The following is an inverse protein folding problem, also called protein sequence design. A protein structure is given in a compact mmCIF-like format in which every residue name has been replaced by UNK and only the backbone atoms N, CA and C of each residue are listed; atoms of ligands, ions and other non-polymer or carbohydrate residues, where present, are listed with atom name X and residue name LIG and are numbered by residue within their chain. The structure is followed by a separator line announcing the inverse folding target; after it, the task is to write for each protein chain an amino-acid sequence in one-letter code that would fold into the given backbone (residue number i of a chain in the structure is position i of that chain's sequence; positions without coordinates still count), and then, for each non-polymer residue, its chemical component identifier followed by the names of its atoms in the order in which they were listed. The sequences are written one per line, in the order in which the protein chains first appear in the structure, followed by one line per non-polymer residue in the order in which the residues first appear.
data_IF_201289088630
#
_entry.id   IF_201289088630
#
_cell.length_a   1.000
_cell.length_b   1.000
_cell.length_c   1.000
_cell.angle_alpha   90.00
_cell.angle_beta   90.00
_cell.angle_gamma   90.00
#
_symmetry.space_group_name_H-M   'P 1'
#
loop_
_entity.id
_entity.type
_entity.pdbx_description
1 polymer ?
#
# COMPACT_ATOMS: atom_id res chain seq x y z
N UNK A 1 5.72 27.91 -34.24
CA UNK A 1 6.25 26.38 -34.49
C UNK A 1 6.59 25.99 -33.18
N UNK A 2 5.44 24.71 -32.45
CA UNK A 2 5.70 24.36 -31.24
C UNK A 2 7.07 23.46 -31.76
N UNK A 3 7.68 23.70 -31.36
CA UNK A 3 8.94 22.40 -30.96
C UNK A 3 8.37 21.02 -30.19
N UNK A 4 7.84 20.03 -30.31
CA UNK A 4 7.80 19.15 -29.38
C UNK A 4 9.16 18.76 -28.60
N UNK A 5 9.01 19.13 -27.83
CA UNK A 5 10.22 18.59 -26.84
C UNK A 5 10.16 17.41 -25.67
N UNK A 6 9.47 16.75 -26.41
CA UNK A 6 9.13 15.44 -25.60
C UNK A 6 8.91 15.57 -24.46
N UNK A 7 8.28 16.41 -23.65
CA UNK A 7 7.77 16.88 -22.43
C UNK A 7 6.71 15.78 -21.68
N UNK A 8 6.02 15.34 -23.08
CA UNK A 8 4.86 14.28 -22.35
C UNK A 8 6.03 12.60 -22.65
N UNK A 9 7.45 12.63 -23.24
CA UNK A 9 8.02 11.29 -22.59
C UNK A 9 8.84 11.57 -21.70
N UNK A 10 9.23 12.23 -20.73
CA UNK A 10 9.74 11.98 -19.30
C UNK A 10 8.80 11.66 -17.67
N UNK A 11 9.45 10.78 -17.42
CA UNK A 11 8.47 10.60 -15.88
C UNK A 11 8.38 11.76 -15.23
N UNK A 12 7.39 11.71 -14.66
CA UNK A 12 7.05 12.74 -13.45
C UNK A 12 6.88 14.17 -13.89
N UNK A 13 6.57 14.30 -15.32
CA UNK A 13 6.23 15.68 -16.07
C UNK A 13 4.97 15.56 -16.59
N UNK A 14 3.98 16.33 -16.49
CA UNK A 14 2.56 16.16 -16.96
C UNK A 14 2.29 17.75 -17.49
N UNK A 15 2.12 17.54 -18.97
CA UNK A 15 1.62 18.94 -19.93
C UNK A 15 0.34 19.60 -19.61
N UNK A 16 0.27 20.62 -19.16
CA UNK A 16 -0.35 21.63 -18.94
C UNK A 16 -1.37 22.26 -19.64
N UNK A 17 -2.35 23.11 -19.61
CA UNK A 17 -3.49 23.72 -20.93
C UNK A 17 -2.69 24.79 -21.77
N UNK A 18 -1.70 25.25 -21.07
CA UNK A 18 -0.74 26.62 -21.76
C UNK A 18 0.35 25.35 -22.08
N UNK A 19 0.71 25.54 -23.12
CA UNK A 19 2.07 24.23 -23.76
C UNK A 19 3.41 25.44 -23.19
N UNK A 20 3.33 26.54 -23.02
CA UNK A 20 4.34 27.50 -21.82
C UNK A 20 5.45 26.66 -21.04
N UNK A 21 3.80 25.82 -20.29
CA UNK A 21 4.11 25.64 -18.69
C UNK A 21 3.93 23.99 -18.79
N UNK A 22 4.79 23.21 -17.56
CA UNK A 22 4.19 22.44 -17.58
C UNK A 22 4.30 22.01 -15.89
N UNK A 23 3.67 20.77 -15.19
CA UNK A 23 3.86 20.57 -14.26
C UNK A 23 4.78 19.16 -13.50
N UNK A 24 5.87 19.52 -12.56
CA UNK A 24 7.01 18.65 -12.16
C UNK A 24 6.03 17.85 -11.00
N UNK A 25 5.88 16.73 -10.91
CA UNK A 25 5.92 15.54 -9.87
C UNK A 25 6.96 15.54 -9.21
N UNK A 26 7.27 15.51 -8.13
CA UNK A 26 8.17 14.40 -7.36
C UNK A 26 7.88 13.51 -7.10
N UNK A 27 9.37 12.15 -6.74
CA UNK A 27 8.87 10.79 -5.82
C UNK A 27 9.04 11.66 -4.14
N UNK A 28 8.20 10.71 -4.02
CA UNK A 28 7.94 10.97 -2.27
C UNK A 28 6.69 9.99 -1.34
N UNK A 29 8.32 8.38 -1.01
CA UNK A 29 7.34 7.42 -1.10
C UNK A 29 7.16 7.54 0.70
N UNK A 30 5.71 6.76 0.58
CA UNK A 30 4.94 7.12 1.91
C UNK A 30 4.61 8.97 2.57
N UNK A 31 4.87 9.01 1.07
CA UNK A 31 4.81 11.14 1.98
C UNK A 31 5.61 10.81 3.22
N UNK A 32 6.82 10.62 2.69
CA UNK A 32 7.72 11.29 3.53
C UNK A 32 8.55 12.21 3.51
N UNK A 33 8.85 13.50 4.06
CA UNK A 33 9.60 14.50 3.78
C UNK A 33 10.25 15.05 5.05
N UNK A 34 11.49 15.04 4.97
CA UNK A 34 11.92 16.07 5.75
C UNK A 34 12.01 17.52 5.23
N UNK A 35 11.83 18.46 6.51
CA UNK A 35 11.78 19.98 6.27
C UNK A 35 13.00 20.42 5.75
N UNK A 36 13.93 20.03 5.71
CA UNK A 36 15.12 20.43 4.70
C UNK A 36 14.56 20.68 3.21
N UNK A 37 14.41 19.18 3.10
CA UNK A 37 13.43 18.77 1.44
C UNK A 37 12.45 19.71 1.02
N UNK A 38 11.68 20.04 2.18
CA UNK A 38 10.39 20.77 2.14
C UNK A 38 10.74 22.28 1.84
N UNK A 39 11.96 22.94 2.47
CA UNK A 39 12.07 23.80 2.02
C UNK A 39 12.77 24.36 0.59
N UNK A 40 13.45 23.16 0.45
CA UNK A 40 14.27 22.80 -0.95
C UNK A 40 13.54 23.10 -2.09
N UNK A 41 12.32 22.56 -1.56
CA UNK A 41 11.11 22.28 -3.04
C UNK A 41 10.49 24.32 -2.82
N UNK A 42 10.26 24.42 -1.95
CA UNK A 42 9.82 26.16 -1.96
C UNK A 42 11.06 27.10 -2.67
N UNK A 43 11.87 27.46 -1.80
CA UNK A 43 13.24 27.73 -2.95
C UNK A 43 13.06 26.96 -4.54
N UNK A 44 13.08 25.78 -4.76
CA UNK A 44 13.01 25.79 -6.37
C UNK A 44 12.09 26.01 -7.14
N UNK A 45 10.31 25.89 -6.39
CA UNK A 45 9.76 26.68 -6.90
C UNK A 45 9.54 28.16 -7.26
N UNK A 46 10.24 28.70 -6.71
CA UNK A 46 10.26 30.43 -6.57
C UNK A 46 11.15 30.64 -7.28
N UNK A 47 12.08 29.74 -7.38
CA UNK A 47 13.67 30.33 -8.46
C UNK A 47 13.12 29.98 -9.58
N UNK A 48 11.72 29.16 -10.01
CA UNK A 48 11.51 28.75 -11.48
C UNK A 48 10.04 29.31 -11.97
N UNK A 49 9.90 30.24 -10.63
CA UNK A 49 8.46 31.09 -10.83
C UNK A 49 6.97 30.15 -10.94
N UNK A 50 7.23 29.22 -9.88
CA UNK A 50 5.94 28.59 -9.23
C UNK A 50 4.97 29.58 -8.43
N UNK A 51 4.26 29.91 -8.48
CA UNK A 51 3.13 30.73 -7.35
C UNK A 51 2.35 29.75 -6.14
N UNK A 52 2.80 28.12 -6.51
CA UNK A 52 2.02 27.35 -5.55
C UNK A 52 2.78 26.19 -5.91
N UNK A 53 2.58 25.08 -5.13
CA UNK A 53 2.95 23.65 -4.69
C UNK A 53 1.61 23.04 -4.39
N UNK A 54 1.15 22.00 -4.94
CA UNK A 54 0.03 20.77 -4.70
C UNK A 54 0.70 19.56 -3.95
N UNK A 55 -0.11 19.44 -2.96
CA UNK A 55 -0.34 18.07 -2.62
C UNK A 55 -1.16 16.93 -2.88
N UNK A 56 -0.56 15.74 -3.72
CA UNK A 56 -1.77 14.76 -4.29
C UNK A 56 -2.07 13.76 -3.43
N UNK A 57 -2.99 13.06 -3.77
CA UNK A 57 -3.36 11.98 -3.50
C UNK A 57 -2.89 10.80 -3.56
N UNK A 58 -1.73 10.74 -4.41
CA UNK A 58 -0.22 9.72 -4.18
C UNK A 58 0.72 10.65 -2.91
N UNK A 59 0.52 11.10 -2.19
CA UNK A 59 1.34 11.35 -0.98
C UNK A 59 2.70 12.55 -1.77
N UNK A 60 2.41 12.84 -3.05
CA UNK A 60 3.95 13.88 -3.65
C UNK A 60 3.33 14.91 -4.02
N UNK A 61 4.21 15.46 -4.03
CA UNK A 61 4.10 17.26 -4.19
C UNK A 61 4.26 17.53 -5.66
N UNK A 62 3.58 18.17 -6.44
CA UNK A 62 3.40 18.94 -7.76
C UNK A 62 3.83 20.00 -7.48
N UNK A 63 4.97 20.58 -8.52
CA UNK A 63 4.67 21.85 -8.73
C UNK A 63 4.48 22.55 -10.30
N UNK A 64 3.27 23.17 -10.23
CA UNK A 64 2.81 23.90 -11.66
C UNK A 64 3.59 25.00 -12.30
N UNK A 65 3.58 24.91 -13.36
CA UNK A 65 3.78 26.43 -13.91
C UNK A 65 5.22 26.65 -14.47
N UNK A 66 5.59 25.30 -14.51
CA UNK A 66 7.20 25.04 -14.64
C UNK A 66 7.70 25.25 -15.99
N UNK A 67 8.60 26.20 -16.51
CA UNK A 67 9.42 26.08 -17.83
C UNK A 67 9.58 24.74 -18.55
N UNK A 68 9.10 24.51 -19.66
CA UNK A 68 10.01 23.27 -20.23
C UNK A 68 11.36 23.54 -20.40
N UNK A 69 11.67 24.55 -20.90
CA UNK A 69 12.56 24.67 -21.58
C UNK A 69 14.31 24.31 -19.96
N UNK A 70 13.90 24.62 -18.82
CA UNK A 70 14.61 24.60 -17.50
C UNK A 70 14.39 22.87 -16.97
N UNK A 71 14.10 22.21 -17.75
CA UNK A 71 13.33 21.02 -17.39
C UNK A 71 14.53 20.01 -16.67
N UNK A 72 15.78 20.07 -16.88
CA UNK A 72 16.94 19.62 -16.79
C UNK A 72 17.74 20.26 -15.78
N UNK A 73 17.36 21.51 -15.23
CA UNK A 73 17.90 22.44 -14.18
C UNK A 73 17.10 22.19 -13.25
N UNK A 74 15.90 21.64 -13.71
CA UNK A 74 15.41 21.79 -11.94
C UNK A 74 15.19 20.40 -11.61
N UNK A 75 14.98 19.14 -12.98
CA UNK A 75 15.54 18.10 -12.46
C UNK A 75 16.64 17.90 -11.74
N UNK A 76 17.59 18.70 -11.91
CA UNK A 76 19.35 18.59 -11.21
C UNK A 76 18.60 19.21 -9.84
N UNK A 77 18.30 20.04 -9.37
CA UNK A 77 18.27 20.72 -8.16
C UNK A 77 16.85 19.80 -7.57
N UNK A 78 15.72 19.22 -8.01
CA UNK A 78 15.24 18.43 -7.34
C UNK A 78 15.98 17.18 -6.64
N UNK A 79 16.98 16.75 -7.64
CA UNK A 79 18.15 15.80 -7.39
C UNK A 79 18.57 15.99 -6.33
N UNK A 80 19.60 16.98 -6.31
CA UNK A 80 20.23 17.51 -4.94
C UNK A 80 19.07 17.96 -3.49
N UNK A 81 18.26 17.95 -3.88
CA UNK A 81 17.17 17.80 -2.72
C UNK A 81 16.71 17.11 -2.13
N UNK A 82 17.09 16.04 -2.56
CA UNK A 82 16.82 14.52 -2.77
C UNK A 82 14.79 14.12 -2.95
N UNK A 83 14.73 14.73 -3.98
CA UNK A 83 13.08 15.11 -4.12
C UNK A 83 12.57 15.37 -5.83
N UNK A 84 13.65 13.72 -6.40
CA UNK A 84 13.37 13.65 -7.91
C UNK A 84 12.64 13.56 -8.54
N UNK A 85 12.36 13.87 -9.37
CA UNK A 85 11.31 13.69 -10.72
C UNK A 85 10.44 12.39 -10.26
N UNK A 86 8.90 12.20 -10.33
CA UNK A 86 8.78 11.49 -9.84
C UNK A 86 8.07 10.21 -10.92
N UNK A 87 6.76 9.42 -11.68
CA UNK A 87 6.41 8.91 -12.38
C UNK A 87 5.15 9.40 -13.00
N UNK A 88 5.30 9.59 -14.33
CA UNK A 88 3.73 10.06 -15.01
C UNK A 88 3.36 9.45 -15.96
N UNK A 89 4.17 8.00 -16.62
CA UNK A 89 3.38 7.37 -17.43
C UNK A 89 3.11 6.12 -17.09
N UNK A 90 3.14 4.86 -18.23
CA UNK A 90 2.50 4.12 -17.57
C UNK A 90 3.90 3.21 -16.80
N UNK A 91 4.15 3.37 -15.67
CA UNK A 91 5.45 2.95 -14.88
C UNK A 91 4.99 2.70 -13.73
N UNK A 92 5.77 1.93 -11.84
CA UNK A 92 5.29 1.76 -11.06
C UNK A 92 5.61 3.33 -10.76
N UNK A 93 3.88 3.70 -9.85
CA UNK A 93 3.85 5.36 -8.97
C UNK A 93 4.54 5.38 -7.75
N UNK A 94 4.34 6.47 -7.51
CA UNK A 94 4.63 6.59 -5.88
C UNK A 94 3.75 6.06 -4.98
N UNK A 95 4.83 4.77 -4.46
CA UNK A 95 3.96 3.88 -3.23
C UNK A 95 3.74 4.60 -2.36
N UNK A 96 2.61 4.73 -1.88
CA UNK A 96 2.07 5.15 -0.58
C UNK A 96 1.74 4.18 0.67
N UNK A 97 1.69 5.31 1.70
CA UNK A 97 1.05 4.01 2.61
C UNK A 97 0.44 4.95 3.97
N UNK A 98 -0.19 4.12 4.55
CA UNK A 98 -1.21 5.12 5.83
C UNK A 98 0.61 5.32 7.26
N UNK A 99 -0.18 6.12 8.41
CA UNK A 99 0.87 5.96 9.10
C UNK A 99 1.02 4.42 10.16
N UNK A 100 0.92 3.57 9.82
CA UNK A 100 1.02 2.02 10.16
C UNK A 100 1.22 2.03 11.33
N UNK A 101 1.76 1.05 12.09
CA UNK A 101 1.48 0.88 13.86
C UNK A 101 2.81 1.98 14.23
N UNK A 102 3.55 3.06 13.25
CA UNK A 102 4.33 3.70 14.45
C UNK A 102 3.30 4.74 15.23
N UNK A 103 2.27 5.20 14.59
CA UNK A 103 1.13 6.18 15.27
C UNK A 103 -0.06 6.03 15.45
N UNK A 104 -0.41 5.27 14.79
CA UNK A 104 -1.76 4.66 14.86
C UNK A 104 -2.15 3.81 15.81
N UNK A 105 -3.06 3.62 16.91
CA UNK A 105 -3.37 2.79 17.42
C UNK A 105 -4.26 1.88 17.41
N UNK A 106 -4.56 1.73 15.95
CA UNK A 106 -5.05 0.69 14.83
C UNK A 106 -3.80 0.01 13.99
N UNK A 107 -2.93 0.76 13.71
CA UNK A 107 -2.09 -0.17 12.96
C UNK A 107 -1.33 -1.74 13.59
N UNK A 108 -1.35 -2.19 12.56
CA UNK A 108 -1.17 -3.69 12.83
C UNK A 108 0.25 -3.72 12.44
N UNK A 109 0.82 -3.26 11.54
CA UNK A 109 2.09 -3.44 10.75
C UNK A 109 2.40 -2.16 10.24
N UNK A 110 4.18 -1.94 10.43
CA UNK A 110 4.63 -0.88 9.58
C UNK A 110 4.69 -0.51 8.25
N UNK A 111 3.46 -0.11 8.13
CA UNK A 111 3.41 0.29 6.47
C UNK A 111 4.42 1.18 5.83
N UNK A 112 4.91 2.06 7.00
CA UNK A 112 5.87 2.88 6.01
C UNK A 112 6.97 2.22 6.07
N UNK A 113 7.55 1.53 6.55
CA UNK A 113 8.94 0.75 6.32
C UNK A 113 8.69 -0.01 5.26
N UNK A 114 7.15 -1.26 4.82
CA UNK A 114 7.29 -1.29 3.94
C UNK A 114 7.24 -0.56 2.43
N UNK A 115 6.19 0.00 2.73
CA UNK A 115 6.17 1.26 1.31
C UNK A 115 7.42 1.75 1.03
N UNK A 116 8.38 2.29 2.10
CA UNK A 116 9.76 2.58 1.67
C UNK A 116 10.52 1.26 0.62
N UNK A 117 10.56 0.31 0.93
CA UNK A 117 11.46 -1.14 1.00
C UNK A 117 10.65 -1.09 -0.37
N UNK A 118 9.33 -1.56 -0.81
CA UNK A 118 8.49 -1.70 -2.34
C UNK A 118 9.13 -1.08 -3.04
N UNK A 119 8.78 0.75 -2.64
CA UNK A 119 9.56 1.33 -3.42
C UNK A 119 10.88 2.04 -3.93
N UNK A 120 11.97 1.79 -3.27
CA UNK A 120 13.51 1.30 -3.63
C UNK A 120 13.74 -0.09 -4.56
N UNK A 121 12.64 -0.89 -4.61
CA UNK A 121 12.75 -2.41 -5.23
C UNK A 121 12.02 -1.68 -6.91
N UNK A 122 10.92 -0.80 -6.90
CA UNK A 122 10.07 -0.99 -8.12
C UNK A 122 9.89 0.64 -8.79
N UNK A 123 10.07 1.33 -8.04
CA UNK A 123 9.47 2.83 -8.84
C UNK A 123 10.33 2.81 -9.73
N UNK A 124 9.33 3.55 -10.43
CA UNK A 124 9.96 3.93 -11.99
C UNK A 124 9.96 3.01 -13.37
N UNK A 125 10.10 1.75 -12.78
CA UNK A 125 10.14 0.30 -13.58
C UNK A 125 8.63 0.87 -14.44
N UNK A 126 9.05 1.24 -15.82
CA UNK A 126 8.19 1.24 -17.11
C UNK A 126 7.48 -0.47 -17.16
N UNK A 127 6.24 0.01 -17.87
CA UNK A 127 5.28 -1.06 -17.50
C UNK A 127 4.49 -1.14 -18.58
N UNK A 128 3.88 -1.97 -18.70
CA UNK A 128 2.38 -2.31 -19.74
C UNK A 128 1.34 -0.99 -19.57
N UNK A 129 1.32 -1.54 -18.35
CA UNK A 129 0.16 -0.68 -17.81
C UNK A 129 0.26 0.48 -16.73
N UNK A 130 0.40 1.79 -16.16
CA UNK A 130 0.21 2.51 -14.95
C UNK A 130 -0.26 1.44 -13.56
N UNK A 131 0.94 1.60 -12.68
CA UNK A 131 0.91 0.53 -11.42
C UNK A 131 0.68 1.40 -10.01
N UNK A 132 -0.30 1.57 -9.90
CA UNK A 132 -0.48 2.36 -8.39
C UNK A 132 -0.19 0.75 -7.22
N UNK A 133 0.52 1.38 -6.28
CA UNK A 133 0.73 -0.04 -5.24
C UNK A 133 0.44 1.04 -3.72
N UNK A 134 -0.62 0.91 -2.87
CA UNK A 134 -0.67 0.82 -1.68
C UNK A 134 -0.78 0.58 -0.49
N UNK A 135 -0.37 0.61 0.89
CA UNK A 135 0.17 0.11 1.68
C UNK A 135 -1.17 0.90 2.79
N UNK A 136 -1.46 -0.58 3.24
CA UNK A 136 -2.41 -0.49 4.82
C UNK A 136 -1.86 -0.63 6.40
N UNK A 137 -1.93 -0.59 6.93
CA UNK A 137 -1.53 -0.67 8.39
C UNK A 137 -2.47 -2.04 9.20
N UNK A 138 -3.58 -1.76 8.57
CA UNK A 138 -5.14 -2.64 9.13
C UNK A 138 -6.51 -2.35 8.19
N UNK A 139 -7.19 -3.06 8.54
CA UNK A 139 -8.57 -3.27 7.77
C UNK A 139 -9.18 -1.57 7.57
N UNK A 140 -8.74 -1.20 8.33
CA UNK A 140 -9.92 0.49 7.87
C UNK A 140 -9.29 1.11 6.62
N UNK A 141 -7.98 0.75 6.35
CA UNK A 141 -7.54 1.09 4.80
C UNK A 141 -7.74 2.41 4.49
N UNK A 142 -6.76 3.19 5.14
CA UNK A 142 -6.76 4.55 4.69
C UNK A 142 -6.42 5.34 3.53
N UNK A 143 -5.51 3.94 2.79
CA UNK A 143 -4.98 4.24 1.97
C UNK A 143 -5.55 3.77 0.63
N UNK A 144 -6.55 3.28 0.74
CA UNK A 144 -7.48 2.30 0.02
C UNK A 144 -6.70 1.37 -0.91
N UNK A 145 -6.70 0.23 -0.32
CA UNK A 145 -4.99 -0.74 -1.21
C UNK A 145 -6.12 -1.37 -2.32
N UNK A 146 -6.96 -1.89 -1.88
CA UNK A 146 -8.05 -2.67 -2.59
C UNK A 146 -8.67 -1.63 -4.08
N UNK A 147 -8.65 -0.24 -4.11
CA UNK A 147 -8.81 0.68 -5.05
C UNK A 147 -7.37 0.92 -5.73
N UNK A 148 -6.39 0.18 -5.40
CA UNK A 148 -4.86 0.14 -6.45
C UNK A 148 -4.97 -1.07 -7.50
N UNK A 149 -3.94 -0.85 -8.10
CA UNK A 149 -3.29 -1.45 -9.23
C UNK A 149 -3.06 -3.28 -8.40
N UNK A 150 -1.94 -2.24 -7.28
CA UNK A 150 -1.60 -3.79 -5.91
C UNK A 150 -1.92 -2.68 -4.58
N UNK A 151 -2.47 -3.41 -4.01
CA UNK A 151 -2.72 -3.41 -2.35
C UNK A 151 -2.10 -4.84 -1.74
N UNK A 152 -1.59 -3.75 -0.37
CA UNK A 152 -0.93 -4.53 1.10
C UNK A 152 -1.63 -3.55 1.97
N UNK A 153 -2.48 -4.76 3.10
CA UNK A 153 -3.24 -4.64 4.19
C UNK A 153 -3.16 -5.66 5.39
N UNK A 154 -2.34 -4.74 6.67
CA UNK A 154 -2.02 -5.33 7.77
C UNK A 154 -3.06 -5.93 8.31
N UNK A 155 -3.30 -7.46 8.77
CA UNK A 155 -4.52 -7.83 9.27
C UNK A 155 -3.61 -8.78 10.57
N UNK A 156 -4.64 -9.01 11.72
CA UNK A 156 -4.11 -9.38 12.86
C UNK A 156 -4.61 -10.68 13.91
N UNK A 157 -4.83 -11.90 13.36
CA UNK A 157 -5.94 -12.95 13.97
C UNK A 157 -6.11 -13.14 15.11
N UNK A 158 -7.39 -13.00 15.88
CA UNK A 158 -7.49 -12.88 17.40
C UNK A 158 -7.56 -14.51 17.64
N UNK A 159 -6.59 -14.86 18.56
CA UNK A 159 -6.50 -16.29 19.30
C UNK A 159 -6.91 -16.38 20.66
N UNK A 160 -8.53 -16.92 21.07
CA UNK A 160 -9.24 -16.86 21.98
C UNK A 160 -8.23 -18.67 22.99
N UNK A 161 -7.82 -18.04 23.67
CA UNK A 161 -7.05 -19.66 24.93
C UNK A 161 -8.17 -20.12 25.60
N UNK A 162 -8.84 -21.36 25.64
CA UNK A 162 -10.10 -21.98 26.47
C UNK A 162 -9.50 -22.12 27.55
N UNK A 163 -10.40 -21.65 28.84
CA UNK A 163 -10.25 -21.07 30.16
C UNK A 163 -9.90 -19.66 30.80
N UNK A 164 -9.21 -18.99 29.84
CA UNK A 164 -8.32 -17.83 30.18
C UNK A 164 -9.56 -16.86 30.66
N UNK A 165 -10.44 -17.09 29.62
CA UNK A 165 -11.05 -15.38 29.40
C UNK A 165 -12.32 -14.93 30.94
N UNK A 166 -12.31 -14.08 31.08
CA UNK A 166 -13.57 -13.77 32.05
C UNK A 166 -14.92 -13.42 32.04
N UNK A 167 -15.13 -13.01 30.97
CA UNK A 167 -16.61 -12.82 30.35
C UNK A 167 -16.95 -11.53 30.57
N UNK A 168 -16.07 -10.95 30.81
CA UNK A 168 -15.98 -9.20 30.76
C UNK A 168 -17.25 -8.05 30.07
N UNK A 169 -16.82 -8.77 28.57
CA UNK A 169 -17.64 -7.71 27.76
C UNK A 169 -16.87 -7.05 27.00
N UNK A 170 -15.98 -6.78 27.33
CA UNK A 170 -15.17 -5.48 26.62
C UNK A 170 -14.81 -5.43 24.99
N UNK A 171 -14.38 -6.43 25.08
CA UNK A 171 -14.26 -7.49 23.51
C UNK A 171 -15.52 -7.09 22.47
N UNK A 172 -16.43 -7.00 23.02
CA UNK A 172 -17.74 -7.31 22.34
C UNK A 172 -17.96 -5.30 22.00
N UNK A 173 -17.72 -4.96 23.27
CA UNK A 173 -18.28 -3.22 23.14
C UNK A 173 -17.48 -2.62 21.91
N UNK A 174 -16.15 -2.84 21.83
CA UNK A 174 -15.25 -2.91 20.66
C UNK A 174 -15.29 -2.87 19.50
N UNK A 175 -16.13 -4.05 19.40
CA UNK A 175 -15.97 -4.93 17.73
C UNK A 175 -17.48 -3.91 16.92
N UNK A 176 -16.70 -3.89 16.49
CA UNK A 176 -17.76 -2.61 15.08
C UNK A 176 -17.89 -3.90 14.00
N UNK A 177 -17.74 -5.00 13.52
CA UNK A 177 -17.92 -5.72 12.52
C UNK A 177 -19.23 -7.19 13.45
N UNK A 178 -19.66 -6.77 14.70
CA UNK A 178 -20.51 -7.74 15.68
C UNK A 178 -20.18 -8.64 15.50
N UNK A 179 -18.91 -9.39 15.56
CA UNK A 179 -18.40 -10.30 15.61
C UNK A 179 -17.89 -11.19 16.35
N UNK A 180 -18.19 -10.94 17.40
CA UNK A 180 -18.23 -11.29 19.06
C UNK A 180 -19.14 -11.25 20.10
N UNK A 181 -19.37 -12.40 20.80
CA UNK A 181 -20.16 -11.90 21.43
C UNK A 181 -20.11 -13.13 23.12
N UNK A 182 -20.48 -12.90 23.98
CA UNK A 182 -20.09 -13.72 25.44
C UNK A 182 -21.45 -14.78 25.50
N UNK A 183 -20.75 -15.78 25.32
CA UNK A 183 -21.65 -17.01 25.45
C UNK A 183 -21.28 -18.05 26.96
N UNK A 184 -21.95 -18.49 27.52
CA UNK A 184 -21.86 -18.98 28.62
C UNK A 184 -20.65 -18.45 29.94
N UNK A 185 -20.56 -17.22 29.29
CA UNK A 185 -19.25 -16.28 30.56
C UNK A 185 -17.85 -16.55 29.63
N UNK A 186 -17.90 -16.87 28.38
CA UNK A 186 -16.62 -16.51 27.44
C UNK A 186 -16.70 -16.06 26.31
N UNK A 187 -15.94 -15.31 25.66
CA UNK A 187 -16.15 -14.47 24.49
C UNK A 187 -16.06 -15.55 23.67
N UNK A 188 -16.75 -15.58 22.54
CA UNK A 188 -16.85 -16.43 21.11
C UNK A 188 -16.71 -15.39 20.28
N UNK A 189 -15.93 -15.84 19.40
CA UNK A 189 -15.74 -15.17 17.63
C UNK A 189 -16.89 -15.76 17.12
N UNK A 190 -17.13 -15.30 16.01
CA UNK A 190 -17.40 -15.39 14.20
C UNK A 190 -16.59 -14.94 13.30
N UNK A 191 -15.88 -16.01 13.28
CA UNK A 191 -14.87 -15.69 12.23
C UNK A 191 -15.17 -15.18 10.78
N UNK A 192 -17.00 -15.68 10.32
CA UNK A 192 -17.69 -14.87 8.69
C UNK A 192 -17.55 -13.63 9.35
N UNK A 193 -17.56 -12.78 10.26
CA UNK A 193 -17.70 -11.70 10.30
C UNK A 193 -16.65 -10.71 10.80
N UNK A 194 -15.32 -11.36 11.53
CA UNK A 194 -14.13 -11.13 12.00
C UNK A 194 -13.38 -10.34 10.47
N UNK A 195 -12.88 -9.38 10.66
CA UNK A 195 -11.59 -8.69 9.87
C UNK A 195 -10.39 -8.99 9.65
N UNK A 196 -10.28 -9.17 11.44
CA UNK A 196 -8.75 -9.52 11.64
C UNK A 196 -8.00 -8.34 12.22
N UNK A 197 -9.27 -7.01 12.36
CA UNK A 197 -8.60 -5.67 12.89
C UNK A 197 -7.76 -5.40 14.18
N UNK A 198 -7.89 -6.70 14.93
CA UNK A 198 -7.43 -7.18 16.33
C UNK A 198 -7.96 -5.90 17.21
N UNK A 199 -8.61 -5.13 17.20
CA UNK A 199 -9.27 -4.18 18.05
C UNK A 199 -9.90 -4.89 19.41
N UNK A 200 -10.01 -6.23 19.35
CA UNK A 200 -10.36 -7.42 20.47
C UNK A 200 -8.90 -7.60 21.03
N UNK A 201 -7.99 -7.21 20.79
CA UNK A 201 -7.06 -7.76 21.39
C UNK A 201 -6.60 -6.76 22.36
N UNK A 202 -6.30 -5.40 21.73
CA UNK A 202 -5.90 -4.19 22.18
C UNK A 202 -7.21 -3.92 23.27
N UNK A 203 -8.08 -3.92 23.12
CA UNK A 203 -9.09 -3.69 24.02
C UNK A 203 -9.37 -4.42 25.23
N UNK A 204 -8.55 -5.76 25.25
CA UNK A 204 -8.90 -6.55 26.39
C UNK A 204 -7.57 -5.94 27.96
N UNK A 205 -9.11 -5.86 28.86
CA UNK A 205 -8.37 -5.04 30.30
C UNK A 205 -7.42 -5.73 30.92
N UNK A 206 -7.69 -7.28 30.32
CA UNK A 206 -6.51 -8.39 30.82
C UNK A 206 -5.99 -9.15 29.93
N UNK A 207 -5.29 -8.46 28.54
CA UNK A 207 -4.52 -8.81 28.27
C UNK A 207 -4.48 -10.53 27.80
N UNK A 208 -5.44 -10.93 27.58
CA UNK A 208 -6.09 -12.36 27.45
C UNK A 208 -6.91 -12.46 26.40
N UNK A 209 -6.81 -12.04 25.26
CA UNK A 209 -6.77 -12.50 24.20
C UNK A 209 -5.06 -12.21 23.37
N UNK A 210 -4.78 -13.20 22.54
CA UNK A 210 -3.72 -13.19 22.47
C UNK A 210 -3.23 -13.14 20.32
N UNK A 211 -2.25 -13.62 19.55
CA UNK A 211 -2.84 -13.65 18.68
C UNK A 211 -1.94 -14.43 17.91
N UNK A 212 -2.15 -14.49 16.43
CA UNK A 212 -0.84 -15.73 15.69
C UNK A 212 0.51 -14.43 15.41
N UNK A 213 0.10 -13.35 15.22
CA UNK A 213 0.89 -12.61 14.97
C UNK A 213 0.39 -11.47 13.69
N UNK A 214 1.10 -10.51 13.05
CA UNK A 214 0.61 -9.83 12.03
C UNK A 214 0.68 -10.36 10.82
N UNK A 215 -0.45 -10.00 9.70
CA UNK A 215 -0.16 -10.81 8.88
C UNK A 215 -0.50 -9.80 7.50
N UNK A 216 0.21 -10.26 6.65
CA UNK A 216 0.20 -9.38 4.95
C UNK A 216 -0.76 -10.04 4.00
N UNK A 217 -2.25 -9.45 4.04
CA UNK A 217 -2.86 -9.67 2.68
C UNK A 217 -2.84 -8.92 1.73
N UNK A 218 -2.21 -9.28 0.50
CA UNK A 218 -2.00 -8.63 -0.54
C UNK A 218 -3.21 -9.01 -1.69
N UNK A 219 -3.88 -7.81 -2.58
CA UNK A 219 -4.60 -7.40 -3.14
C UNK A 219 -4.51 -7.07 -4.32
N UNK A 220 -5.37 -7.42 -5.59
CA UNK A 220 -4.73 -7.05 -7.13
C UNK A 220 -5.89 -6.56 -7.94
N UNK A 221 -5.93 -6.02 -8.69
CA UNK A 221 -6.78 -5.45 -10.08
C UNK A 221 -7.49 -4.19 -9.17
N UNK A 222 -7.11 -3.75 -8.45
CA UNK A 222 -8.25 -2.84 -8.01
C UNK A 222 -7.80 -1.30 -8.77
N UNK A 223 -9.11 -0.27 -9.15
CA UNK A 223 -8.74 0.73 -9.77
C UNK A 223 -9.53 1.59 -9.25
N UNK A 224 -8.95 3.16 -9.22
CA UNK A 224 -9.46 4.13 -9.07
C UNK A 224 -10.03 5.11 -10.87
N UNK A 225 -11.07 5.46 -10.80
CA UNK A 225 -11.63 6.72 -12.09
C UNK A 225 -12.69 6.02 -12.30
N UNK A 226 -13.42 6.89 -13.85
CA UNK A 226 -14.44 6.44 -14.52
C UNK A 226 -15.34 5.02 -13.88
N UNK A 227 -14.92 4.18 -14.04
CA UNK A 227 -15.17 2.83 -13.53
C UNK A 227 -14.31 1.91 -12.88
N UNK A 228 -14.66 2.56 -11.39
CA UNK A 228 -13.61 2.05 -9.92
C UNK A 228 -13.95 0.35 -9.93
N UNK A 229 -13.00 -0.26 -9.60
CA UNK A 229 -13.14 -1.89 -9.44
C UNK A 229 -12.66 -1.88 -8.07
N UNK A 230 -12.85 -2.76 -7.66
CA UNK A 230 -12.30 -3.54 -5.97
C UNK A 230 -11.32 -4.82 -6.67
N UNK A 231 -10.37 -4.82 -5.61
CA UNK A 231 -9.16 -5.23 -6.33
C UNK A 231 -9.39 -6.63 -5.50
N UNK A 232 -9.13 -8.15 -5.45
CA UNK A 232 -9.41 -9.42 -5.47
C UNK A 232 -8.05 -9.74 -4.62
N UNK A 233 -8.27 -10.27 -3.18
CA UNK A 233 -7.09 -11.09 -2.24
C UNK A 233 -6.66 -12.08 -3.32
N UNK A 234 -5.18 -11.83 -3.31
CA UNK A 234 -4.37 -12.52 -4.04
C UNK A 234 -3.83 -13.49 -3.03
N UNK A 235 -3.21 -13.57 -2.09
CA UNK A 235 -2.11 -13.98 -1.31
C UNK A 235 -2.30 -13.29 0.43
N UNK A 236 -2.01 -14.11 1.51
CA UNK A 236 -1.27 -13.54 2.62
C UNK A 236 -0.08 -14.51 2.76
N UNK A 237 0.60 -13.34 3.59
CA UNK A 237 1.82 -13.75 4.33
C UNK A 237 2.30 -13.28 5.68
N UNK A 238 3.38 -14.10 6.36
CA UNK A 238 3.60 -13.55 7.46
C UNK A 238 4.70 -12.81 7.55
N UNK A 239 5.43 -12.11 6.45
CA UNK A 239 6.28 -11.39 6.90
C UNK A 239 6.14 -10.15 6.13
N UNK A 240 6.78 -8.85 6.34
CA UNK A 240 6.93 -7.48 5.40
C UNK A 240 7.81 -8.17 4.26
N UNK A 241 8.96 -8.66 4.81
CA UNK A 241 9.74 -9.26 3.31
C UNK A 241 9.14 -10.08 2.15
N UNK A 242 8.43 -11.07 2.68
CA UNK A 242 7.66 -11.67 1.82
C UNK A 242 6.49 -10.72 1.24
N UNK A 243 6.19 -10.06 1.87
CA UNK A 243 4.82 -8.89 1.25
C UNK A 243 5.88 -8.17 -0.38
N UNK A 244 6.72 -7.79 0.86
CA UNK A 244 7.36 -6.70 -0.42
C UNK A 244 8.26 -8.14 -1.70
N UNK A 245 8.01 -9.22 -1.44
CA UNK A 245 9.07 -10.30 -2.43
C UNK A 245 7.63 -10.38 -3.53
N UNK A 246 6.94 -10.91 -2.73
CA UNK A 246 5.04 -11.17 -3.22
C UNK A 246 4.72 -9.93 -4.38
N UNK A 247 4.82 -8.55 -3.55
CA UNK A 247 4.58 -7.26 -4.85
C UNK A 247 5.33 -7.37 -5.65
N UNK A 248 6.91 -7.76 -6.08
CA UNK A 248 7.94 -7.82 -6.73
C UNK A 248 7.53 -8.87 -7.72
N UNK A 249 7.10 -10.08 -7.49
CA UNK A 249 7.11 -10.87 -8.07
C UNK A 249 5.45 -10.66 -9.29
N UNK A 250 4.58 -9.80 -8.42
CA UNK A 250 3.15 -9.78 -8.92
C UNK A 250 3.67 -8.44 -10.28
N UNK A 251 4.31 -7.62 -10.23
CA UNK A 251 5.12 -6.00 -10.54
C UNK A 251 5.51 -7.24 -11.93
N UNK A 252 6.61 -7.98 -11.60
CA UNK A 252 7.26 -8.98 -12.53
C UNK A 252 6.51 -9.87 -13.86
N UNK A 253 5.18 -10.62 -13.59
CA UNK A 253 4.09 -10.62 -13.81
C UNK A 253 3.25 -9.85 -15.00
N UNK A 254 2.68 -8.99 -14.53
CA UNK A 254 2.16 -7.84 -14.65
C UNK A 254 3.04 -7.36 -16.08
N UNK A 255 4.32 -7.12 -16.26
CA UNK A 255 5.24 -6.30 -16.89
C UNK A 255 5.50 -7.60 -17.90
N UNK A 256 5.10 -8.92 -17.92
CA UNK A 256 5.36 -9.80 -18.61
C UNK A 256 3.84 -10.31 -19.53
N UNK A 257 2.96 -10.12 -19.25
CA UNK A 257 1.79 -10.18 -19.65
C UNK A 257 0.49 -9.52 -19.52
N UNK A 258 0.43 -8.00 -19.27
CA UNK A 258 -0.14 -7.31 -19.46
C UNK A 258 -0.60 -6.72 -21.02
N UNK A 259 -1.35 -6.02 -21.04
CA UNK A 259 -1.38 -5.11 -22.09
C UNK A 259 -1.60 -3.82 -22.28
N UNK A 260 -0.64 -2.92 -23.30
CA UNK A 260 -0.80 -1.88 -23.15
C UNK A 260 -2.21 -0.82 -23.50
N UNK A 261 -2.56 0.14 -23.29
CA UNK A 261 -3.72 0.72 -23.68
C UNK A 261 -5.01 0.51 -22.53
N UNK A 262 -4.64 -0.80 -21.65
CA UNK A 262 -5.68 -1.37 -20.93
C UNK A 262 -5.41 -1.14 -19.16
N UNK A 263 -6.40 -0.85 -18.49
CA UNK A 263 -6.45 -1.17 -17.08
C UNK A 263 -6.33 -3.04 -17.09
N UNK A 264 -5.51 -2.46 -15.97
CA UNK A 264 -5.30 -3.98 -15.38
C UNK A 264 -6.44 -4.75 -14.58
N UNK A 265 -7.13 -3.94 -14.23
CA UNK A 265 -8.17 -4.41 -13.42
C UNK A 265 -9.42 -4.73 -14.54
N UNK A 266 -9.18 -4.80 -15.77
CA UNK A 266 -9.81 -5.06 -16.98
C UNK A 266 -9.39 -6.23 -17.92
N UNK A 267 -8.34 -6.51 -17.63
CA UNK A 267 -7.45 -7.55 -17.79
C UNK A 267 -7.47 -8.74 -17.31
N UNK A 268 -7.69 -8.53 -15.69
CA UNK A 268 -6.99 -9.91 -15.03
C UNK A 268 -8.82 -10.58 -15.17
N UNK A 269 -9.44 -10.80 -16.03
CA UNK A 269 -10.60 -11.50 -16.37
C UNK A 269 -10.01 -12.26 -17.14
N UNK A 270 -10.25 -12.00 -18.76
CA UNK A 270 -9.18 -12.46 -19.66
C UNK A 270 -7.97 -13.57 -19.38
N UNK A 271 -7.09 -12.96 -18.51
CA UNK A 271 -5.95 -13.83 -17.93
C UNK A 271 -6.53 -14.71 -17.20
N UNK A 272 -8.02 -14.64 -16.33
CA UNK A 272 -8.19 -16.03 -15.35
C UNK A 272 -7.56 -15.88 -14.14
N UNK A 273 -8.02 -14.58 -13.23
CA UNK A 273 -7.40 -14.57 -12.39
C UNK A 273 -6.77 -15.56 -11.04
N UNK A 274 -7.61 -17.06 -11.18
CA UNK A 274 -7.22 -17.91 -10.47
C UNK A 274 -5.99 -19.13 -11.05
N UNK A 275 -5.75 -18.65 -12.34
CA UNK A 275 -4.58 -19.49 -12.43
C UNK A 275 -3.12 -17.97 -12.16
N UNK A 276 -3.50 -16.96 -12.33
CA UNK A 276 -2.26 -16.13 -11.52
C UNK A 276 -2.35 -16.40 -10.31
N UNK A 277 -3.19 -16.16 -9.84
CA UNK A 277 -3.34 -16.72 -7.90
C UNK A 277 -2.30 -17.93 -8.00
N UNK A 278 -2.48 -18.62 -8.32
CA UNK A 278 -1.68 -20.36 -8.37
C UNK A 278 -0.48 -19.84 -8.56
N UNK A 279 -0.52 -19.22 -9.90
CA UNK A 279 1.37 -19.47 -10.19
C UNK A 279 1.98 -18.17 -9.49
N UNK A 280 1.17 -17.43 -9.12
CA UNK A 280 2.00 -16.52 -7.96
C UNK A 280 2.27 -17.01 -6.54
N UNK A 281 0.94 -17.97 -5.95
CA UNK A 281 1.38 -18.91 -4.83
C UNK A 281 2.27 -19.51 -5.13
N UNK A 282 2.54 -20.56 -6.00
CA UNK A 282 3.10 -21.51 -6.25
C UNK A 282 4.96 -20.63 -6.27
N UNK A 283 5.07 -19.81 -6.17
CA UNK A 283 6.75 -18.73 -6.23
C UNK A 283 6.89 -18.58 -4.52
N UNK A 284 5.93 -18.74 -3.45
CA UNK A 284 6.03 -18.34 -1.96
C UNK A 284 6.62 -19.56 -1.45
N UNK A 285 7.31 -19.44 -0.68
CA UNK A 285 7.83 -20.43 -0.16
C UNK A 285 6.89 -20.98 1.30
N UNK A 286 6.46 -21.80 1.95
CA UNK A 286 5.02 -22.73 2.58
C UNK A 286 5.47 -21.35 3.78
N UNK A 287 6.86 -21.55 4.32
CA UNK A 287 6.69 -20.99 5.85
C UNK A 287 6.26 -19.44 5.49
N UNK A 288 6.29 -18.63 4.40
CA UNK A 288 5.84 -17.62 4.42
C UNK A 288 4.56 -17.09 3.91
N UNK A 289 3.74 -18.15 3.79
CA UNK A 289 2.04 -18.14 3.46
C UNK A 289 1.33 -18.31 4.82
N UNK A 290 0.50 -17.38 4.96
CA UNK A 290 -0.38 -17.51 6.04
C UNK A 290 -1.56 -18.08 5.75
N UNK A 291 -1.94 -18.92 6.80
CA UNK A 291 -3.47 -19.77 6.61
C UNK A 291 -3.93 -19.41 7.50
N UNK A 292 -5.43 -18.87 7.98
CA UNK A 292 -6.08 -18.96 9.06
C UNK A 292 -6.40 -20.00 9.58
N UNK A 293 -6.35 -20.05 11.07
CA UNK A 293 -6.67 -21.17 11.61
C UNK A 293 -6.32 -22.08 11.94
N UNK A 294 -4.84 -22.19 11.43
CA UNK A 294 -3.84 -23.63 11.88
C UNK A 294 -2.77 -22.54 12.74
N UNK A 295 -3.31 -23.12 14.25
CA UNK A 295 -2.23 -22.91 15.49
C UNK A 295 -2.07 -24.46 15.23
N UNK A 296 -0.68 -24.77 15.08
CA UNK A 296 -0.41 -26.43 15.41
C UNK A 296 -0.58 -26.38 17.21
N UNK A 297 -1.02 -27.45 18.03
CA UNK A 297 -0.95 -27.52 19.35
C UNK A 297 0.14 -27.24 20.40
N UNK A 298 1.69 -27.33 19.39
CA UNK A 298 3.08 -26.95 19.76
C UNK A 298 2.73 -25.33 19.63
N UNK A 299 2.40 -24.86 19.46
CA UNK A 299 2.09 -23.15 19.61
C UNK A 299 1.57 -22.30 20.61
N UNK A 300 0.67 -22.98 21.35
CA UNK A 300 0.18 -22.85 22.35
C UNK A 300 1.15 -23.31 23.53
N UNK A 301 1.83 -24.19 23.48
CA UNK A 301 2.33 -24.94 24.37
C UNK A 301 4.38 -24.10 24.75
N UNK A 302 4.46 -23.33 23.77
CA UNK A 302 6.25 -22.97 23.59
C UNK A 302 6.23 -21.57 23.99
N UNK A 303 5.38 -21.27 24.59
CA UNK A 303 5.24 -19.51 25.12
C UNK A 303 5.21 -18.46 24.24
N UNK A 304 5.63 -18.86 22.29
CA UNK A 304 6.01 -17.76 21.55
C UNK A 304 4.62 -17.47 20.85
N UNK A 305 3.53 -17.06 21.49
CA UNK A 305 2.38 -16.27 21.51
C UNK A 305 2.70 -15.05 22.23
N UNK A 306 2.61 -13.81 21.50
CA UNK A 306 3.10 -12.64 22.02
C UNK A 306 1.53 -12.23 22.36
#
# INVERSE_FOLDING_TARGET
MFKDRGVHKRGGVITERNPEYCTIRTRLPAGMIRPGQLRGIADIAERYGADAVQLTVRQTIEIPGMPPERLDDISNDLTTNETPLGAEKDEVKNVIACTGNRRCIFGNIDAISLALEIDRRLFGKEMPVKLRIAVSGCPNACTSPMLNEIGVMGRIEPIRVPGMCTGCGTCVEYCKEDAIAIKKGISVLDSSKCIDCGVCIRSCPYDLLKSSGPYYVITVGGSRGRHPKIGRELVAVRSSRAAADVVEKVVTWVYRRAWSGWLLADQLDELRFETFREEIRAQIAEEDLFRPGILGEEDVSSGTVT
#
